data_IF_097999093489
#
_entry.id   IF_097999093489
#
_cell.length_a   1.000
_cell.length_b   1.000
_cell.length_c   1.000
_cell.angle_alpha   90.00
_cell.angle_beta   90.00
_cell.angle_gamma   90.00
#
_symmetry.space_group_name_H-M   'P 1'
#
loop_
_entity.id
_entity.type
_entity.pdbx_description
1 polymer ?
#
# COMPACT_ATOMS: atom_id res chain seq x y z
N UNK A 1 61.74 -32.14 5.12
CA UNK A 1 61.33 -33.07 5.98
C UNK A 1 61.02 -32.05 7.03
N UNK A 2 59.46 -31.64 7.27
CA UNK A 2 58.44 -31.68 8.29
C UNK A 2 58.89 -30.71 9.34
N UNK A 3 57.63 -29.52 10.13
CA UNK A 3 56.24 -29.69 9.83
C UNK A 3 55.75 -28.39 10.20
N UNK A 4 54.44 -27.93 9.85
CA UNK A 4 53.74 -27.16 10.31
C UNK A 4 53.78 -26.59 11.80
N UNK A 5 52.88 -25.04 12.18
CA UNK A 5 51.91 -25.44 12.54
C UNK A 5 51.81 -23.36 12.76
N UNK A 6 50.60 -23.20 12.24
CA UNK A 6 49.66 -21.83 11.88
C UNK A 6 48.96 -20.97 12.97
N UNK A 7 49.03 -19.79 12.31
CA UNK A 7 48.21 -18.20 12.34
C UNK A 7 46.99 -18.84 13.49
N UNK A 8 46.70 -17.63 14.13
CA UNK A 8 45.44 -16.74 13.86
C UNK A 8 45.05 -16.10 15.86
N UNK A 9 44.91 -14.44 15.53
CA UNK A 9 44.14 -13.72 16.14
C UNK A 9 43.35 -12.81 15.72
N UNK A 10 42.02 -13.02 15.79
CA UNK A 10 40.85 -12.40 14.77
C UNK A 10 40.41 -11.35 15.30
N UNK A 11 40.52 -10.36 14.61
CA UNK A 11 39.50 -8.84 15.22
C UNK A 11 38.57 -8.78 13.89
N UNK A 12 37.21 -8.97 14.49
CA UNK A 12 36.20 -8.91 14.06
C UNK A 12 35.39 -7.80 14.99
N UNK A 13 35.12 -6.80 14.72
CA UNK A 13 34.11 -6.27 15.03
C UNK A 13 33.11 -5.62 14.34
N UNK A 14 31.58 -6.74 14.39
CA UNK A 14 30.60 -7.02 13.96
C UNK A 14 29.71 -5.85 14.56
N UNK A 15 30.06 -4.63 13.45
CA UNK A 15 28.35 -4.12 12.55
C UNK A 15 27.26 -5.05 11.80
N UNK A 16 26.57 -5.46 12.52
CA UNK A 16 25.39 -5.74 12.35
C UNK A 16 24.32 -4.74 11.92
N UNK A 17 24.66 -3.28 11.23
CA UNK A 17 23.24 -3.04 10.49
C UNK A 17 22.44 -3.96 10.12
N UNK A 18 21.47 -3.85 10.86
CA UNK A 18 20.03 -4.74 10.27
C UNK A 18 19.91 -3.38 9.11
N UNK A 19 19.91 -3.73 7.72
CA UNK A 19 19.02 -3.29 6.87
C UNK A 19 17.98 -4.04 7.04
N UNK A 20 17.22 -2.89 7.30
CA UNK A 20 15.58 -2.66 7.25
C UNK A 20 15.50 -2.21 6.08
N UNK A 21 14.12 -2.94 5.66
CA UNK A 21 13.69 -2.63 4.23
C UNK A 21 12.85 -1.61 4.83
N UNK A 22 13.07 0.03 4.15
CA UNK A 22 12.56 1.08 4.73
C UNK A 22 11.20 1.04 3.71
N UNK A 23 9.67 0.21 4.29
CA UNK A 23 8.70 0.43 3.12
C UNK A 23 8.51 1.91 3.27
N UNK A 24 8.85 2.35 1.75
CA UNK A 24 8.33 3.60 1.48
C UNK A 24 7.35 3.79 1.13
N UNK A 25 6.16 2.97 2.01
CA UNK A 25 4.63 3.35 1.92
C UNK A 25 4.12 4.32 3.03
N UNK A 26 4.29 5.31 2.40
CA UNK A 26 4.26 6.84 3.06
C UNK A 26 2.10 6.77 2.98
N UNK A 27 1.34 7.18 3.72
CA UNK A 27 0.12 7.55 3.30
C UNK A 27 0.10 8.66 2.86
N UNK A 28 0.89 9.57 3.08
CA UNK A 28 0.91 11.07 2.74
C UNK A 28 1.68 11.63 1.22
N UNK A 29 2.03 10.72 0.36
CA UNK A 29 2.54 10.21 -0.72
C UNK A 29 1.40 10.73 -1.36
N UNK A 30 1.30 11.94 -2.38
CA UNK A 30 0.69 12.48 -3.63
C UNK A 30 0.27 10.96 -4.44
N UNK A 31 -0.69 9.89 -4.79
CA UNK A 31 -0.39 8.86 -5.69
C UNK A 31 -1.08 9.71 -7.11
N UNK A 32 -1.80 10.65 -6.66
CA UNK A 32 -1.86 11.86 -8.26
C UNK A 32 -1.63 13.00 -8.17
N UNK A 33 -1.06 13.15 -9.52
CA UNK A 33 -1.30 14.72 -9.73
C UNK A 33 -2.35 15.48 -10.08
N UNK A 34 -3.44 15.35 -9.64
CA UNK A 34 -4.77 15.57 -9.51
C UNK A 34 -5.49 15.31 -8.48
N UNK A 35 -5.96 15.82 -7.63
CA UNK A 35 -7.23 15.65 -6.76
C UNK A 35 -8.68 15.25 -7.44
N UNK A 36 -9.00 14.07 -7.16
CA UNK A 36 -10.59 13.32 -8.33
C UNK A 36 -11.67 14.90 -7.56
N UNK A 37 -12.07 15.22 -8.01
CA UNK A 37 -13.03 16.40 -8.74
C UNK A 37 -14.58 16.35 -9.07
N UNK A 38 -14.64 14.98 -9.24
CA UNK A 38 -15.61 15.21 -9.83
C UNK A 38 -16.11 14.48 -11.50
N UNK A 39 -15.52 15.57 -12.17
CA UNK A 39 -15.05 15.42 -13.37
C UNK A 39 -13.83 14.26 -13.97
N UNK A 40 -12.52 14.60 -13.80
CA UNK A 40 -11.84 14.08 -13.97
C UNK A 40 -11.14 12.11 -14.03
N UNK A 41 -12.87 12.09 -13.44
CA UNK A 41 -12.59 9.94 -12.73
C UNK A 41 -11.72 9.55 -13.41
N UNK A 42 -12.09 9.49 -14.95
CA UNK A 42 -10.91 8.58 -15.60
C UNK A 42 -9.54 8.62 -15.72
N UNK A 43 -8.75 9.96 -15.89
CA UNK A 43 -7.68 10.34 -15.64
C UNK A 43 -6.65 9.91 -13.81
N UNK A 44 -7.89 10.54 -13.00
CA UNK A 44 -7.70 10.15 -11.20
C UNK A 44 -7.67 8.26 -11.50
N UNK A 45 -8.60 7.77 -12.52
CA UNK A 45 -8.70 6.43 -11.68
C UNK A 45 -7.69 5.62 -12.67
N UNK A 46 -7.04 5.93 -13.56
CA UNK A 46 -5.67 5.48 -13.97
C UNK A 46 -4.91 5.64 -13.38
N UNK A 47 -4.81 6.73 -12.85
CA UNK A 47 -3.57 7.33 -11.79
C UNK A 47 -3.16 6.85 -11.05
N UNK A 48 -4.73 6.21 -9.94
CA UNK A 48 -4.68 5.58 -8.82
C UNK A 48 -4.41 4.01 -8.64
N UNK A 49 -4.79 3.14 -10.05
CA UNK A 49 -4.17 2.24 -10.12
C UNK A 49 -3.16 1.64 -10.80
N UNK A 50 -2.87 2.83 -10.85
CA UNK A 50 -0.96 2.61 -11.62
C UNK A 50 -0.38 2.78 -10.44
N UNK A 51 -0.45 3.81 -9.50
CA UNK A 51 0.03 3.90 -8.28
C UNK A 51 0.07 2.60 -7.62
N UNK A 52 -1.28 2.11 -6.97
CA UNK A 52 -1.43 1.11 -6.80
C UNK A 52 -0.62 -0.39 -6.94
N UNK A 53 -0.92 -0.48 -8.58
CA UNK A 53 -0.03 -1.91 -8.71
C UNK A 53 1.20 -1.23 -8.50
N UNK A 54 1.78 -0.14 -9.10
CA UNK A 54 3.35 -0.56 -9.13
C UNK A 54 3.73 -0.67 -7.48
N UNK A 55 3.32 -0.89 -6.14
CA UNK A 55 3.49 -1.07 -5.08
C UNK A 55 2.65 -2.36 -5.06
N UNK A 56 2.36 -3.09 -5.51
CA UNK A 56 1.92 -4.59 -5.78
C UNK A 56 0.65 -4.95 -4.73
N UNK A 57 -0.55 -3.83 -4.57
CA UNK A 57 -1.52 -3.81 -3.83
C UNK A 57 -2.73 -3.94 -4.66
N UNK A 58 -2.46 -4.03 -5.66
CA UNK A 58 -3.74 -3.82 -6.84
C UNK A 58 -4.44 -5.22 -6.17
N UNK A 59 -4.68 -6.30 -5.47
CA UNK A 59 -5.58 -6.95 -5.48
C UNK A 59 -6.50 -6.18 -4.24
N UNK A 60 -6.17 -5.27 -3.72
CA UNK A 60 -7.16 -4.69 -2.77
C UNK A 60 -8.40 -3.57 -3.37
N UNK A 61 -8.12 -3.57 -4.68
CA UNK A 61 -9.24 -3.02 -5.25
C UNK A 61 -9.74 -4.09 -6.19
N UNK A 62 -9.70 -5.15 -7.04
CA UNK A 62 -10.12 -6.21 -7.33
C UNK A 62 -10.55 -7.27 -6.59
N UNK A 63 -11.14 -7.35 -5.32
CA UNK A 63 -11.08 -8.17 -4.55
C UNK A 63 -9.83 -9.62 -4.64
N UNK A 64 -8.96 -9.54 -5.15
CA UNK A 64 -8.21 -10.77 -5.09
C UNK A 64 -7.53 -10.72 -3.76
N UNK A 65 -7.49 -9.61 -2.94
CA UNK A 65 -7.03 -9.48 -1.35
C UNK A 65 -8.49 -9.48 -0.70
N UNK A 66 -8.86 -10.88 -0.52
CA UNK A 66 -10.08 -11.65 0.17
C UNK A 66 -9.90 -10.96 1.65
N UNK A 67 -10.82 -10.97 2.37
CA UNK A 67 -10.83 -10.16 3.78
C UNK A 67 -10.68 -11.71 4.26
N UNK A 68 -9.55 -11.81 5.67
CA UNK A 68 -9.34 -12.63 6.81
C UNK A 68 -10.66 -12.94 7.39
N UNK A 69 -10.64 -14.10 7.83
CA UNK A 69 -11.02 -13.96 9.29
C UNK A 69 -10.27 -13.39 10.03
N UNK A 70 -11.34 -12.91 11.57
CA UNK A 70 -10.76 -12.12 12.25
C UNK A 70 -9.94 -13.15 13.22
N UNK A 71 -9.54 -14.18 13.45
CA UNK A 71 -8.88 -15.18 14.06
C UNK A 71 -7.65 -15.23 13.56
N UNK A 72 -7.88 -15.17 12.06
CA UNK A 72 -6.53 -15.70 10.93
C UNK A 72 -5.51 -14.69 11.72
N UNK A 73 -3.91 -15.02 11.49
CA UNK A 73 -2.80 -14.53 11.81
C UNK A 73 -2.60 -13.31 10.40
N UNK A 74 -2.89 -13.25 9.48
CA UNK A 74 -2.94 -12.62 8.16
C UNK A 74 -4.00 -11.31 8.58
N UNK A 75 -5.12 -11.51 9.32
CA UNK A 75 -5.82 -10.30 9.36
C UNK A 75 -5.11 -9.17 9.87
N UNK A 76 -4.23 -9.11 10.61
CA UNK A 76 -3.67 -7.82 11.67
C UNK A 76 -3.16 -7.06 9.84
N UNK A 77 -1.92 -7.73 9.24
CA UNK A 77 -1.26 -7.46 7.79
C UNK A 77 -2.26 -6.87 6.75
N UNK A 78 -3.29 -8.17 6.59
CA UNK A 78 -4.63 -7.49 5.74
C UNK A 78 -4.90 -5.88 5.85
N UNK A 79 -5.80 -5.93 7.06
CA UNK A 79 -6.28 -4.52 7.68
C UNK A 79 -5.44 -3.58 7.65
N UNK A 80 -3.79 -3.44 7.88
CA UNK A 80 -2.75 -2.76 8.11
C UNK A 80 -2.51 -2.02 6.65
N UNK A 81 -2.78 -2.96 4.97
CA UNK A 81 -2.21 -3.13 4.12
C UNK A 81 -3.67 -2.38 3.13
N UNK A 82 -4.73 -2.95 4.12
CA UNK A 82 -5.98 -2.39 3.39
C UNK A 82 -6.09 -0.72 3.98
N UNK A 83 -5.65 -0.74 5.08
CA UNK A 83 -5.95 0.69 5.59
C UNK A 83 -5.01 1.72 4.83
N UNK A 84 -4.27 1.51 4.19
CA UNK A 84 -3.18 2.26 4.05
C UNK A 84 -3.61 2.13 2.10
N UNK A 85 -4.08 1.47 1.52
CA UNK A 85 -4.47 1.94 0.50
C UNK A 85 -6.00 2.86 0.38
N UNK A 86 -6.68 2.68 1.14
CA UNK A 86 -8.01 3.38 1.58
C UNK A 86 -7.02 5.00 1.99
N UNK A 87 -6.02 4.95 2.75
CA UNK A 87 -5.51 6.47 2.84
C UNK A 87 -4.74 6.65 1.47
N UNK A 88 -3.78 6.08 0.82
CA UNK A 88 -3.88 6.78 -0.42
C UNK A 88 -5.42 7.47 -1.34
N UNK A 89 -6.22 6.61 -1.25
CA UNK A 89 -7.94 6.61 -2.34
C UNK A 89 -8.51 8.38 -1.69
N UNK A 90 -8.64 7.97 -0.53
CA UNK A 90 -9.46 9.17 0.44
C UNK A 90 -8.34 10.35 0.49
N UNK A 91 -7.05 10.56 0.53
CA UNK A 91 -6.27 11.96 0.52
C UNK A 91 -6.08 12.23 -1.24
N UNK A 92 -6.08 11.56 -1.80
CA UNK A 92 -6.29 11.51 -3.06
C UNK A 92 -7.78 12.33 -3.87
N UNK A 93 -8.21 12.39 -2.85
CA UNK A 93 -9.90 13.03 -3.44
C UNK A 93 -9.96 14.14 -3.23
N UNK A 94 -10.17 14.86 -3.36
CA UNK A 94 -10.67 16.72 -2.68
C UNK A 94 -11.55 16.36 -1.66
N UNK A 95 -11.81 17.07 -0.36
CA UNK A 95 -11.96 16.99 0.90
C UNK A 95 -13.94 16.97 1.00
N UNK A 96 -14.39 17.47 0.10
CA UNK A 96 -15.86 17.37 0.19
C UNK A 96 -16.44 16.25 -0.73
N UNK A 97 -15.40 15.45 -1.54
CA UNK A 97 -15.65 14.12 -2.20
C UNK A 97 -14.99 13.20 -0.82
N UNK A 98 -14.37 13.39 -0.29
CA UNK A 98 -13.51 12.30 0.35
C UNK A 98 -14.21 12.15 1.76
N UNK A 99 -15.19 12.91 2.55
CA UNK A 99 -16.07 12.61 3.49
C UNK A 99 -17.51 11.60 3.24
N UNK A 100 -17.58 11.47 2.15
CA UNK A 100 -18.20 10.51 1.27
C UNK A 100 -17.98 8.55 1.30
N UNK A 101 -16.76 8.48 1.67
CA UNK A 101 -15.70 7.54 1.56
C UNK A 101 -15.52 7.05 3.33
N UNK A 102 -15.18 7.82 3.93
CA UNK A 102 -14.42 8.13 5.34
C UNK A 102 -14.99 6.56 6.27
N UNK A 103 -16.20 6.30 5.82
CA UNK A 103 -16.76 5.77 6.34
C UNK A 103 -16.51 4.17 5.84
N UNK A 104 -16.57 4.10 5.04
CA UNK A 104 -16.17 2.12 4.26
C UNK A 104 -15.26 1.71 4.96
N UNK A 105 -15.01 0.17 4.77
CA UNK A 105 -14.33 -0.75 5.77
C UNK A 105 -13.13 -1.18 4.78
N UNK A 106 -13.03 -0.91 3.36
CA UNK A 106 -12.61 -1.42 2.63
C UNK A 106 -12.09 -0.79 1.41
N UNK A 107 -10.63 -0.83 0.83
CA UNK A 107 -9.93 0.24 0.16
C UNK A 107 -10.74 -0.33 -1.02
N UNK A 108 -11.69 -1.77 -1.43
CA UNK A 108 -12.48 -2.26 -2.38
C UNK A 108 -14.21 -1.24 -2.29
N UNK A 109 -14.30 -1.43 -1.14
CA UNK A 109 -15.83 -0.42 -1.08
C UNK A 109 -15.47 1.08 -1.15
N UNK A 110 -14.98 1.75 -1.00
CA UNK A 110 -14.12 3.06 -1.42
C UNK A 110 -13.94 3.24 -3.32
N UNK A 111 -13.41 1.90 -3.80
CA UNK A 111 -13.15 1.82 -5.05
C UNK A 111 -14.79 1.82 -5.75
N UNK A 112 -15.41 0.76 -5.71
CA UNK A 112 -16.18 0.67 -6.19
C UNK A 112 -17.40 1.84 -6.26
N UNK A 113 -17.52 2.37 -4.94
CA UNK A 113 -18.37 3.47 -4.74
C UNK A 113 -17.70 4.92 -5.60
N UNK A 114 -16.58 4.95 -5.95
CA UNK A 114 -16.56 5.82 -6.63
C UNK A 114 -16.54 5.57 -8.29
N UNK A 115 -16.67 4.50 -8.50
CA UNK A 115 -17.19 4.34 -9.73
C UNK A 115 -18.63 4.40 -10.05
N UNK A 116 -18.75 4.07 -8.97
CA UNK A 116 -20.56 3.80 -9.63
C UNK A 116 -21.55 4.81 -10.00
N UNK A 117 -21.21 6.68 -9.49
CA UNK A 117 -22.01 7.13 -10.61
C UNK A 117 -21.78 7.35 -11.61
N UNK A 118 -20.52 7.30 -12.13
CA UNK A 118 -19.90 7.39 -13.55
C UNK A 118 -20.05 5.75 -14.58
N UNK A 119 -20.39 4.69 -13.46
CA UNK A 119 -20.53 3.53 -14.74
C UNK A 119 -21.93 3.66 -15.22
N UNK A 120 -23.04 4.28 -14.71
CA UNK A 120 -24.38 5.00 -15.57
C UNK A 120 -24.86 6.30 -16.20
N UNK A 121 -23.47 6.70 -16.34
CA UNK A 121 -23.08 7.61 -17.88
C UNK A 121 -23.10 6.73 -19.25
#
# INVERSE_FOLDING_TARGET
>A
MTTDDSTKTSSSGSETGANIPVSMDNPSLQITTVKLDGQNFLIWALSARMYIAGRGKIGYLTSDAKVPESTDTTYSKWYSENSLVMSWLVHSMQPNIAVGYMFMRTAKEIWDAVQSPYSQR
#
